data_IF_287571014660
#
_entry.id   IF_287571014660
#
_cell.length_a   1.000
_cell.length_b   1.000
_cell.length_c   1.000
_cell.angle_alpha   90.00
_cell.angle_beta   90.00
_cell.angle_gamma   90.00
#
_symmetry.space_group_name_H-M   'P 1'
#
loop_
_entity.id
_entity.type
_entity.pdbx_description
1 polymer ?
#
# COMPACT_ATOMS: atom_id res chain seq x y z
N UNK A 1 -6.89 -8.38 -34.57
CA UNK A 1 -6.70 -7.47 -34.18
C UNK A 1 -6.56 -7.74 -32.08
N UNK A 2 -5.68 -7.77 -31.65
CA UNK A 2 -5.29 -8.14 -30.32
C UNK A 2 -6.27 -8.18 -29.60
N UNK A 3 -7.15 -8.72 -28.78
CA UNK A 3 -8.13 -8.63 -27.79
C UNK A 3 -7.45 -7.72 -26.27
N UNK A 4 -7.99 -6.80 -25.91
CA UNK A 4 -7.18 -5.72 -25.33
C UNK A 4 -7.99 -6.56 -23.85
N UNK A 5 -7.00 -6.74 -23.07
CA UNK A 5 -7.11 -6.96 -21.56
C UNK A 5 -7.63 -5.54 -20.97
N UNK A 6 -8.72 -5.89 -20.01
CA UNK A 6 -9.18 -4.30 -19.57
C UNK A 6 -8.86 -4.35 -18.15
N UNK A 7 -8.01 -3.87 -17.38
CA UNK A 7 -7.67 -3.49 -15.98
C UNK A 7 -9.29 -2.46 -15.83
N UNK A 8 -9.31 -2.10 -13.89
CA UNK A 8 -10.00 -1.78 -13.65
C UNK A 8 -9.14 -1.16 -12.25
N UNK A 9 -9.03 0.15 -11.82
CA UNK A 9 -9.30 0.65 -10.45
C UNK A 9 -10.66 0.67 -9.29
N UNK A 10 -10.64 -0.44 -8.80
CA UNK A 10 -12.03 -0.53 -8.06
C UNK A 10 -12.17 0.12 -7.13
N UNK A 11 -13.30 1.18 -6.57
CA UNK A 11 -13.67 1.42 -5.69
C UNK A 11 -14.48 -0.37 -5.57
N UNK A 12 -13.78 -1.05 -4.64
CA UNK A 12 -14.78 -2.09 -4.21
C UNK A 12 -15.71 -2.70 -4.68
N UNK A 13 -15.70 -3.76 -5.86
CA UNK A 13 -16.34 -5.02 -5.98
C UNK A 13 -15.73 -6.35 -6.10
N UNK A 14 -16.65 -7.10 -5.33
CA UNK A 14 -16.08 -8.16 -5.06
C UNK A 14 -15.40 -9.29 -5.86
N UNK A 15 -14.20 -9.84 -5.28
CA UNK A 15 -13.76 -11.08 -5.56
C UNK A 15 -11.97 -11.28 -5.71
N UNK A 16 -11.43 -10.09 -5.40
CA UNK A 16 -9.84 -9.91 -4.75
C UNK A 16 -9.77 -9.35 -3.66
N UNK A 17 -9.85 -9.73 -2.49
CA UNK A 17 -8.93 -9.07 -1.26
C UNK A 17 -8.25 -9.23 -0.77
N UNK A 18 -7.01 -8.72 -0.42
CA UNK A 18 -6.03 -8.52 0.06
C UNK A 18 -5.09 -7.64 -0.16
N UNK A 19 -4.84 -6.19 0.56
CA UNK A 19 -4.26 -5.21 0.04
C UNK A 19 -4.60 -4.10 -0.76
N UNK A 20 -5.73 -3.44 0.17
CA UNK A 20 -6.51 -2.45 -0.62
C UNK A 20 -6.08 -0.73 -0.41
N UNK A 21 -4.84 -0.56 -1.10
CA UNK A 21 -4.38 0.69 -1.45
C UNK A 21 -3.40 0.81 -2.41
N UNK A 22 -2.96 -0.27 -3.35
CA UNK A 22 -2.18 -0.27 -4.25
C UNK A 22 -2.95 -1.21 -5.24
N UNK A 23 -3.68 -1.55 -5.44
CA UNK A 23 -4.42 -2.30 -6.62
C UNK A 23 -5.40 -2.23 -7.27
N UNK A 24 -5.51 -2.63 -8.76
CA UNK A 24 -6.47 -2.74 -9.23
C UNK A 24 -6.94 -4.16 -10.38
N UNK A 25 -8.02 -4.24 -10.55
CA UNK A 25 -8.85 -5.48 -10.83
C UNK A 25 -8.66 -5.55 -12.26
N UNK A 26 -7.98 -6.37 -12.91
CA UNK A 26 -7.62 -7.11 -14.29
C UNK A 26 -9.08 -8.08 -15.06
N UNK A 27 -9.70 -7.72 -16.10
CA UNK A 27 -10.57 -9.14 -16.89
C UNK A 27 -9.94 -9.02 -18.07
N UNK A 28 -9.84 -10.08 -18.57
CA UNK A 28 -9.29 -10.61 -19.94
C UNK A 28 -10.92 -10.70 -20.43
N UNK A 29 -11.14 -10.14 -21.83
CA UNK A 29 -12.51 -10.70 -22.37
C UNK A 29 -11.96 -12.09 -22.75
N UNK A 30 -13.84 -13.10 -22.27
CA UNK A 30 -13.25 -14.02 -22.91
C UNK A 30 -13.59 -14.24 -24.34
N UNK A 31 -12.43 -14.85 -24.45
CA UNK A 31 -12.84 -14.94 -26.28
C UNK A 31 -13.01 -16.27 -26.01
N UNK A 32 -14.54 -16.50 -27.02
CA UNK A 32 -15.09 -17.77 -27.52
C UNK A 32 -14.45 -18.93 -27.27
N UNK A 33 -14.38 -19.94 -26.36
CA UNK A 33 -13.73 -21.04 -26.54
C UNK A 33 -14.07 -21.90 -28.07
N UNK A 34 -13.17 -22.13 -28.87
CA UNK A 34 -13.38 -22.88 -30.16
C UNK A 34 -13.29 -24.26 -29.70
N UNK A 35 -13.76 -25.20 -29.59
CA UNK A 35 -13.72 -26.63 -29.08
C UNK A 35 -12.36 -27.69 -29.95
N UNK A 36 -11.61 -27.06 -30.43
CA UNK A 36 -10.81 -27.95 -31.47
C UNK A 36 -9.33 -27.67 -31.18
N UNK A 37 -8.54 -27.81 -30.37
CA UNK A 37 -6.83 -27.88 -30.47
C UNK A 37 -6.69 -28.45 -29.12
N UNK A 38 -5.68 -29.45 -29.56
CA UNK A 38 -5.19 -30.68 -28.19
C UNK A 38 -4.77 -29.94 -27.17
N UNK A 39 -5.47 -30.59 -25.65
CA UNK A 39 -5.73 -30.21 -23.91
C UNK A 39 -4.35 -30.46 -23.59
N UNK A 40 -3.54 -29.35 -23.26
CA UNK A 40 -1.91 -29.15 -22.73
C UNK A 40 -2.61 -29.29 -20.96
N UNK A 41 -1.64 -30.11 -20.20
CA UNK A 41 -1.96 -30.55 -19.19
C UNK A 41 -1.62 -29.60 -18.22
N UNK A 42 -2.58 -28.66 -17.88
CA UNK A 42 -2.15 -27.73 -16.74
C UNK A 42 -3.57 -28.17 -15.88
N UNK A 43 -3.64 -28.81 -15.01
CA UNK A 43 -4.74 -28.58 -14.47
C UNK A 43 -5.38 -28.17 -13.81
N UNK A 44 -6.74 -27.79 -13.99
CA UNK A 44 -7.96 -26.94 -13.68
C UNK A 44 -7.48 -27.38 -11.89
N UNK A 45 -7.38 -25.48 -11.22
CA UNK A 45 -7.66 -25.71 -9.97
C UNK A 45 -9.01 -25.21 -9.65
N UNK A 46 -9.42 -25.97 -9.28
CA UNK A 46 -11.16 -26.28 -8.38
C UNK A 46 -10.94 -25.56 -7.27
N UNK A 47 -10.88 -23.85 -7.38
CA UNK A 47 -10.89 -23.51 -5.73
C UNK A 47 -11.85 -23.24 -5.58
N UNK A 48 -12.94 -22.79 -4.71
CA UNK A 48 -13.68 -22.45 -4.28
C UNK A 48 -13.29 -21.32 -3.60
N UNK A 49 -13.85 -19.98 -4.19
CA UNK A 49 -13.59 -18.65 -3.66
C UNK A 49 -14.27 -18.61 -2.22
N UNK A 50 -14.26 -18.63 -0.96
CA UNK A 50 -14.83 -18.01 0.01
C UNK A 50 -15.59 -16.62 -0.18
N UNK A 51 -16.86 -16.35 -0.04
CA UNK A 51 -17.39 -14.97 0.04
C UNK A 51 -17.24 -14.37 1.44
N UNK A 52 -16.68 -13.39 1.88
CA UNK A 52 -16.40 -13.08 3.25
C UNK A 52 -18.00 -12.43 3.69
N UNK A 53 -18.61 -12.56 5.00
CA UNK A 53 -19.07 -11.68 5.11
C UNK A 53 -18.98 -10.21 5.80
N UNK A 54 -19.18 -9.13 5.15
CA UNK A 54 -19.00 -7.85 5.60
C UNK A 54 -19.74 -7.40 7.26
N UNK A 55 -18.56 -7.22 8.22
CA UNK A 55 -18.84 -6.83 9.30
C UNK A 55 -18.49 -5.87 9.78
N UNK A 56 -18.35 -5.03 9.04
CA UNK A 56 -17.81 -3.44 9.21
C UNK A 56 -18.42 -2.26 10.20
N UNK A 57 -18.92 -1.81 11.03
CA UNK A 57 -19.08 -0.47 11.60
C UNK A 57 -19.33 0.46 11.31
N UNK A 58 -19.07 0.81 9.65
CA UNK A 58 -19.23 2.10 8.88
C UNK A 58 -19.91 1.81 7.32
N UNK A 59 -19.99 2.09 6.89
CA UNK A 59 -20.18 1.92 5.21
C UNK A 59 -19.11 2.65 4.60
N UNK A 60 -18.02 3.53 4.82
CA UNK A 60 -16.97 4.16 4.45
C UNK A 60 -16.00 2.65 3.57
N UNK A 61 -15.68 2.90 2.43
CA UNK A 61 -15.11 1.63 2.27
C UNK A 61 -13.53 1.66 2.37
N UNK A 62 -12.91 3.04 3.12
CA UNK A 62 -12.10 2.82 2.99
C UNK A 62 -11.47 2.00 4.72
N UNK A 63 -12.76 1.48 5.33
CA UNK A 63 -12.12 0.97 6.56
C UNK A 63 -13.47 -0.01 6.78
N UNK A 64 -12.33 -1.41 5.95
CA UNK A 64 -13.62 -2.41 5.73
C UNK A 64 -13.07 -4.00 7.27
N UNK A 65 -13.94 -4.25 7.45
CA UNK A 65 -14.00 -5.52 7.66
C UNK A 65 -14.51 -6.50 7.46
N UNK A 66 -13.93 -7.94 7.00
CA UNK A 66 -14.56 -8.79 6.52
C UNK A 66 -14.10 -9.82 7.13
N UNK A 67 -14.96 -10.87 7.95
CA UNK A 67 -14.87 -11.90 8.60
C UNK A 67 -15.46 -13.66 7.60
N UNK A 68 -14.32 -13.95 7.63
CA UNK A 68 -14.03 -15.64 6.74
C UNK A 68 -14.68 -17.10 7.88
N UNK A 69 -16.32 -16.87 7.67
CA UNK A 69 -16.87 -17.90 8.51
C UNK A 69 -16.19 -19.21 8.49
N UNK A 70 -16.10 -19.65 7.36
CA UNK A 70 -15.09 -21.25 7.57
C UNK A 70 -13.79 -20.94 7.85
N UNK A 71 -13.20 -19.91 8.10
CA UNK A 71 -11.96 -20.23 8.64
C UNK A 71 -11.73 -19.52 9.88
N UNK A 72 -12.98 -18.90 10.70
CA UNK A 72 -12.66 -17.68 11.70
C UNK A 72 -11.65 -16.75 11.84
N UNK A 73 -11.57 -16.52 10.40
CA UNK A 73 -10.76 -15.31 10.19
C UNK A 73 -11.04 -14.15 9.86
N UNK A 74 -10.72 -13.10 10.33
CA UNK A 74 -10.84 -11.89 9.89
C UNK A 74 -9.78 -11.07 9.35
N UNK A 75 -10.54 -9.76 8.16
CA UNK A 75 -9.10 -8.96 7.70
C UNK A 75 -10.29 -7.75 8.15
N UNK A 76 -9.15 -6.56 8.46
CA UNK A 76 -9.60 -5.50 8.32
C UNK A 76 -8.78 -4.65 7.90
N UNK A 77 -9.20 -3.50 7.05
CA UNK A 77 -8.72 -2.79 6.02
C UNK A 77 -8.83 -1.19 6.87
N UNK A 78 -7.33 -0.46 6.96
CA UNK A 78 -7.51 0.99 7.48
C UNK A 78 -7.28 1.84 6.42
N UNK A 79 -7.81 3.11 6.11
CA UNK A 79 -7.09 3.64 5.44
C UNK A 79 -6.48 4.83 5.96
N UNK A 80 -5.13 4.36 5.93
CA UNK A 80 -4.24 5.77 6.85
C UNK A 80 -2.73 6.00 6.29
N UNK A 81 -2.84 6.87 4.58
CA UNK A 81 -2.03 6.76 3.60
C UNK A 81 -0.59 7.30 4.40
N UNK A 82 -0.55 8.01 5.04
CA UNK A 82 0.67 8.36 5.75
C UNK A 82 0.74 7.58 7.09
N UNK A 83 0.07 6.98 7.98
CA UNK A 83 -0.15 6.18 8.97
C UNK A 83 -0.08 7.02 10.15
N UNK A 84 -0.19 8.39 10.04
CA UNK A 84 -0.44 9.23 11.16
C UNK A 84 -1.76 9.90 10.89
N UNK A 85 -1.98 10.90 11.65
CA UNK A 85 -2.96 11.82 11.75
C UNK A 85 -3.07 12.59 10.74
N UNK A 86 -4.41 12.64 9.68
CA UNK A 86 -3.89 13.78 8.18
C UNK A 86 -5.18 13.54 8.48
N UNK A 87 -5.75 14.95 7.26
CA UNK A 87 -6.76 16.18 7.61
C UNK A 87 -6.51 16.86 6.18
N UNK A 88 -7.77 17.03 5.04
CA UNK A 88 -7.89 18.00 3.98
C UNK A 88 -7.00 19.26 4.41
N UNK A 89 -5.78 19.44 3.42
CA UNK A 89 -5.52 20.83 4.04
C UNK A 89 -6.46 22.09 3.34
N UNK A 90 -6.66 22.70 4.01
CA UNK A 90 -7.05 24.48 3.65
C UNK A 90 -6.70 25.50 3.99
N UNK A 91 -5.66 25.64 3.11
CA UNK A 91 -4.78 27.02 3.06
C UNK A 91 -5.57 28.38 2.67
N UNK A 92 -5.45 29.69 3.44
CA UNK A 92 -6.63 30.64 2.88
C UNK A 92 -5.73 31.18 1.50
N UNK A 93 -6.71 31.25 0.03
CA UNK A 93 -6.53 31.73 -0.98
C UNK A 93 -6.00 30.74 -1.69
N UNK A 94 -5.60 29.35 -1.30
CA UNK A 94 -5.06 28.02 -2.22
C UNK A 94 -6.35 27.10 -2.54
N UNK A 95 -6.92 26.87 -3.32
CA UNK A 95 -7.92 26.04 -3.88
C UNK A 95 -7.48 24.82 -4.52
N UNK A 96 -6.02 24.55 -3.71
CA UNK A 96 -5.57 23.29 -4.09
C UNK A 96 -6.46 22.09 -4.01
N UNK A 97 -7.21 21.29 -4.33
CA UNK A 97 -7.63 19.92 -4.18
C UNK A 97 -6.13 18.69 -4.68
N UNK A 98 -6.20 18.19 -3.09
CA UNK A 98 -5.77 17.39 -2.60
C UNK A 98 -4.01 17.75 -1.86
N UNK A 99 -4.68 19.16 -0.82
CA UNK A 99 -3.29 19.24 -0.28
C UNK A 99 -3.44 18.24 1.02
N UNK A 100 -2.91 18.13 1.91
CA UNK A 100 -2.89 17.30 3.01
C UNK A 100 -2.44 17.91 4.38
N UNK A 101 -2.93 18.12 5.52
CA UNK A 101 -2.52 18.94 7.04
C UNK A 101 -1.66 16.85 7.72
N UNK A 102 -0.52 17.02 7.44
CA UNK A 102 -0.21 15.83 8.59
C UNK A 102 0.22 16.31 10.06
N UNK A 103 0.45 15.36 10.97
CA UNK A 103 0.65 15.52 12.22
C UNK A 103 1.57 14.54 12.79
N UNK A 104 2.84 15.00 12.50
CA UNK A 104 4.06 13.75 12.60
C UNK A 104 4.55 13.08 13.27
N UNK A 105 4.04 13.97 14.42
CA UNK A 105 3.95 13.18 15.53
C UNK A 105 3.00 12.32 16.77
N UNK A 106 1.57 12.00 15.87
CA UNK A 106 0.17 11.29 15.87
C UNK A 106 0.19 10.44 15.01
N UNK A 107 0.32 9.18 15.80
CA UNK A 107 -0.44 8.07 15.08
C UNK A 107 -1.43 7.90 14.74
N UNK A 108 -2.06 7.85 13.79
CA UNK A 108 -3.52 7.43 13.52
C UNK A 108 -4.79 7.00 14.58
N UNK A 109 -5.49 7.82 14.75
CA UNK A 109 -5.99 6.47 15.79
C UNK A 109 -7.49 5.77 15.28
N UNK A 110 -7.73 5.83 13.47
CA UNK A 110 -8.44 5.27 12.89
C UNK A 110 -7.93 3.97 13.21
N UNK A 111 -6.67 3.55 12.64
CA UNK A 111 -5.79 1.80 12.83
C UNK A 111 -5.64 2.29 14.73
N UNK A 112 -4.97 2.86 14.75
CA UNK A 112 -4.45 2.76 16.60
C UNK A 112 -5.01 2.50 18.00
N UNK A 113 -6.27 2.66 17.84
CA UNK A 113 -7.33 2.41 18.83
C UNK A 113 -8.11 0.65 18.75
N UNK A 114 -7.72 0.16 17.09
CA UNK A 114 -8.09 -1.15 16.99
C UNK A 114 -6.99 -2.26 17.19
N UNK A 115 -6.15 -1.93 17.67
CA UNK A 115 -4.57 -2.68 18.02
C UNK A 115 -5.11 -4.00 18.86
N UNK A 116 -6.06 -3.79 19.87
CA UNK A 116 -6.15 -4.91 20.41
C UNK A 116 -7.05 -6.00 20.08
N UNK A 117 -7.28 -5.87 18.91
CA UNK A 117 -8.33 -6.39 18.40
C UNK A 117 -7.42 -7.42 16.86
N UNK A 118 -6.82 -7.31 17.07
CA UNK A 118 -5.43 -8.15 15.97
C UNK A 118 -4.57 -8.66 16.50
N UNK A 119 -4.61 -10.11 15.82
CA UNK A 119 -3.23 -10.94 15.93
C UNK A 119 -1.88 -10.24 14.59
N UNK A 120 -2.23 -10.20 13.69
CA UNK A 120 -1.20 -9.54 12.81
C UNK A 120 -1.66 -7.91 12.45
N UNK A 121 -0.58 -7.32 11.92
CA UNK A 121 -0.79 -5.65 11.39
C UNK A 121 -0.27 -6.22 10.64
N UNK A 122 -0.46 -5.57 9.44
CA UNK A 122 0.88 -4.89 7.96
C UNK A 122 0.62 -3.58 7.92
N UNK A 123 2.13 -2.80 7.99
CA UNK A 123 1.94 -1.44 7.76
C UNK A 123 2.80 -1.69 6.75
N UNK A 124 2.47 -0.26 5.78
CA UNK A 124 2.73 0.20 4.40
C UNK A 124 2.33 1.48 4.05
N UNK A 125 3.32 2.04 3.45
CA UNK A 125 3.01 3.51 2.77
C UNK A 125 4.40 3.60 1.34
N UNK A 126 3.91 5.21 1.40
CA UNK A 126 5.23 5.45 0.74
C UNK A 126 4.54 6.74 -0.53
N UNK A 127 4.19 6.18 -1.62
CA UNK A 127 3.55 7.18 -2.74
C UNK A 127 2.65 8.10 -2.60
N UNK A 128 1.82 8.01 -1.33
CA UNK A 128 1.50 9.29 -0.86
C UNK A 128 2.17 10.21 0.20
N UNK A 129 3.28 9.91 0.24
CA UNK A 129 3.92 11.35 0.39
C UNK A 129 5.04 12.23 -0.17
N UNK A 130 3.94 11.69 -2.07
CA UNK A 130 4.38 12.54 -2.48
C UNK A 130 3.60 13.62 -2.82
N UNK A 131 2.16 13.80 -2.20
CA UNK A 131 0.72 14.72 -1.95
C UNK A 131 1.48 15.78 -1.54
N UNK A 132 1.10 17.26 -2.33
CA UNK A 132 1.72 18.00 -1.23
C UNK A 132 1.25 18.24 0.10
N UNK A 133 1.72 18.55 1.14
CA UNK A 133 1.24 18.59 2.51
C UNK A 133 2.33 19.60 3.30
N UNK A 134 1.60 20.25 4.37
CA UNK A 134 2.13 20.54 5.09
C UNK A 134 2.06 20.28 6.51
N UNK A 135 3.44 20.05 7.30
CA UNK A 135 3.87 19.16 8.43
C UNK A 135 3.74 20.00 9.96
N UNK A 136 3.32 19.30 10.60
CA UNK A 136 2.41 19.66 11.75
C UNK A 136 3.82 18.82 13.18
N UNK A 137 4.19 19.11 14.08
CA UNK A 137 4.55 18.34 15.06
C UNK A 137 4.32 19.60 16.34
N UNK A 138 3.57 18.68 17.40
CA UNK A 138 2.66 19.25 18.33
C UNK A 138 2.06 20.34 17.84
N UNK A 139 0.87 20.07 16.81
CA UNK A 139 -0.24 20.94 16.74
C UNK A 139 0.72 22.73 15.94
N UNK A 140 2.29 22.69 15.63
CA UNK A 140 2.46 23.43 15.08
C UNK A 140 3.51 23.39 13.81
N UNK A 141 3.00 24.52 12.84
CA UNK A 141 3.56 23.81 11.57
C UNK A 141 5.19 23.78 11.37
N UNK A 142 6.18 22.78 10.84
CA UNK A 142 7.36 22.66 10.89
C UNK A 142 7.88 22.47 9.45
N UNK A 143 7.04 22.64 8.55
CA UNK A 143 7.64 22.77 7.49
C UNK A 143 6.34 22.19 6.19
N UNK A 144 6.66 22.23 4.95
CA UNK A 144 5.94 21.62 3.50
C UNK A 144 6.43 20.87 2.97
N UNK A 145 6.29 19.61 1.92
CA UNK A 145 7.45 19.49 0.58
C UNK A 145 7.68 19.93 -0.34
N UNK A 146 6.33 21.27 -0.28
CA UNK A 146 6.67 22.03 -1.92
C UNK A 146 6.26 23.59 -0.66
N UNK A 147 7.07 24.51 -1.85
CA UNK A 147 7.09 25.86 -1.57
C UNK A 147 5.35 26.19 -1.33
N UNK A 148 4.95 25.36 -0.70
CA UNK A 148 3.44 25.99 -0.09
C UNK A 148 2.70 27.34 0.30
N UNK A 149 4.22 27.44 1.00
CA UNK A 149 3.59 28.75 2.11
C UNK A 149 4.98 29.55 2.29
N UNK A 150 4.95 30.78 2.21
CA UNK A 150 5.62 31.64 2.39
C UNK A 150 6.45 31.60 3.95
N UNK A 151 7.60 32.29 3.94
CA UNK A 151 8.09 31.93 5.61
C UNK A 151 8.31 30.68 6.40
N UNK A 152 7.79 29.34 5.51
CA UNK A 152 8.02 28.36 5.82
C UNK A 152 8.72 27.17 5.21
N UNK A 153 9.57 26.72 5.81
CA UNK A 153 10.93 25.91 5.90
C UNK A 153 10.44 24.34 4.92
N UNK A 154 10.72 24.54 3.82
CA UNK A 154 10.83 23.44 2.86
C UNK A 154 11.67 21.74 3.52
N UNK A 155 10.94 20.79 3.97
CA UNK A 155 11.26 19.41 4.41
C UNK A 155 10.88 18.83 2.98
N UNK A 156 12.04 17.88 2.96
CA UNK A 156 12.06 16.52 1.71
C UNK A 156 11.12 15.51 2.27
N UNK A 157 10.66 14.57 1.74
CA UNK A 157 9.46 13.72 1.66
C UNK A 157 10.01 12.47 2.39
N UNK A 158 11.40 12.41 2.71
CA UNK A 158 12.19 11.78 3.74
C UNK A 158 12.00 12.08 5.24
N UNK A 159 11.76 13.19 5.27
CA UNK A 159 11.20 13.80 6.58
C UNK A 159 10.14 13.05 7.40
N UNK A 160 9.11 13.73 6.35
CA UNK A 160 7.93 13.21 6.72
C UNK A 160 7.41 11.43 6.66
N UNK A 161 8.00 11.19 5.94
CA UNK A 161 7.76 9.52 5.95
C UNK A 161 8.66 9.27 7.02
N UNK A 162 10.03 9.02 7.68
CA UNK A 162 10.92 9.10 8.39
C UNK A 162 9.78 9.43 9.77
N UNK A 163 9.32 10.47 9.98
CA UNK A 163 8.80 10.74 11.38
C UNK A 163 7.30 9.93 11.38
N UNK A 164 6.77 9.97 10.28
CA UNK A 164 5.02 9.28 9.99
C UNK A 164 5.79 7.48 10.66
N UNK A 165 6.56 6.71 10.03
CA UNK A 165 6.87 5.86 10.24
C UNK A 165 7.57 5.09 11.99
N UNK A 166 8.34 6.20 12.20
CA UNK A 166 8.61 6.81 13.64
C UNK A 166 7.52 6.37 14.43
N UNK A 167 6.19 7.12 14.03
CA UNK A 167 5.02 7.86 14.98
C UNK A 167 4.05 6.34 15.27
N UNK A 168 4.07 5.64 13.98
CA UNK A 168 3.51 4.67 13.89
C UNK A 168 4.00 3.06 14.24
N UNK A 169 5.37 3.16 14.46
CA UNK A 169 5.74 2.17 15.50
C UNK A 169 6.12 2.43 16.65
N UNK A 170 6.50 3.41 17.24
CA UNK A 170 6.36 3.78 19.23
C UNK A 170 4.85 3.53 19.19
N UNK A 171 3.76 4.05 18.32
CA UNK A 171 2.38 3.64 18.86
C UNK A 171 2.17 2.01 19.09
N UNK A 172 2.71 0.92 18.38
CA UNK A 172 2.63 0.16 18.21
C UNK A 172 3.36 -0.56 19.37
N UNK A 173 4.45 -0.06 19.63
CA UNK A 173 5.64 -0.39 20.70
C UNK A 173 4.82 0.42 22.07
N UNK A 174 4.22 1.12 22.07
CA UNK A 174 3.32 1.90 23.24
C UNK A 174 1.89 0.89 23.45
N UNK A 175 1.84 0.71 22.66
CA UNK A 175 0.54 -0.39 22.97
C UNK A 175 0.95 -1.89 23.79
N UNK A 176 2.27 -2.42 22.60
CA UNK A 176 2.55 -3.59 23.85
C UNK A 176 2.69 -3.29 24.94
N UNK A 177 3.99 -2.09 25.50
CA UNK A 177 4.20 -2.25 26.70
C UNK A 177 2.68 -1.90 27.30
N UNK A 178 1.69 -1.73 27.08
CA UNK A 178 0.37 -0.98 28.00
C UNK A 178 -0.17 -2.58 27.74
N UNK A 179 0.26 -3.72 27.09
CA UNK A 179 -0.46 -5.24 27.11
C UNK A 179 -2.05 -5.02 26.18
N UNK A 180 -1.82 -4.02 25.86
CA UNK A 180 -3.13 -3.79 24.29
C UNK A 180 -2.86 -4.38 23.12
N UNK A 181 -1.40 -4.85 22.74
CA UNK A 181 -1.55 -6.04 21.55
C UNK A 181 0.25 -6.53 21.93
N UNK A 182 0.01 -7.78 21.37
CA UNK A 182 0.59 -9.00 21.73
C UNK A 182 1.09 -9.79 19.84
N UNK A 183 0.89 -9.31 19.13
CA UNK A 183 0.94 -9.97 17.89
C UNK A 183 2.16 -10.18 16.87
N UNK A 184 2.27 -9.91 15.63
CA UNK A 184 3.11 -10.22 14.56
C UNK A 184 3.11 -8.73 13.73
N UNK A 185 3.52 -8.09 13.91
CA UNK A 185 3.81 -6.40 12.85
C UNK A 185 4.59 -7.08 11.92
N UNK A 186 4.01 -6.98 10.62
CA UNK A 186 5.20 -6.72 9.47
C UNK A 186 5.07 -5.53 8.77
N UNK A 187 6.02 -5.42 8.46
CA UNK A 187 6.65 -4.20 7.35
C UNK A 187 6.37 -4.37 6.07
N UNK A 188 5.31 -4.53 5.44
CA UNK A 188 5.86 -4.43 3.90
C UNK A 188 6.39 -3.02 2.97
N UNK A 189 7.17 -3.62 2.89
CA UNK A 189 8.45 -2.81 2.33
C UNK A 189 8.14 -1.61 0.92
N UNK A 190 8.28 -0.33 0.93
CA UNK A 190 7.46 0.52 -0.67
C UNK A 190 7.67 -0.10 -1.71
N UNK A 191 5.80 -0.39 -2.46
CA UNK A 191 5.59 -1.15 -3.51
C UNK A 191 6.06 0.72 -4.59
N UNK A 192 6.93 0.19 -5.38
CA UNK A 192 7.64 1.27 -6.38
C UNK A 192 6.85 1.15 -8.07
N UNK A 193 6.92 2.67 -8.11
CA UNK A 193 5.80 2.85 -9.27
C UNK A 193 7.09 3.00 -10.49
N UNK A 194 6.31 3.16 -12.19
CA UNK A 194 7.19 2.06 -13.34
C UNK A 194 6.74 2.89 -14.22
N UNK A 195 6.81 4.37 -13.63
CA UNK A 195 6.92 5.98 -14.99
C UNK A 195 7.89 5.43 -15.76
N UNK A 196 7.91 5.60 -17.01
CA UNK A 196 8.26 6.08 -17.96
C UNK A 196 7.89 6.99 -19.16
N UNK A 197 9.15 8.04 -19.54
CA UNK A 197 8.91 9.01 -20.38
C UNK A 197 8.31 10.36 -20.04
N UNK A 198 8.07 10.29 -18.48
CA UNK A 198 7.64 11.47 -17.59
C UNK A 198 7.14 10.70 -16.35
N UNK A 199 6.97 11.98 -15.58
CA UNK A 199 6.76 11.78 -14.32
C UNK A 199 5.01 11.29 -14.29
N UNK A 200 4.67 10.57 -13.26
CA UNK A 200 2.94 10.51 -12.93
C UNK A 200 1.86 12.12 -13.49
N UNK A 201 2.85 12.98 -13.02
CA UNK A 201 2.07 14.48 -13.62
C UNK A 201 2.46 15.24 -14.86
N UNK A 202 3.44 14.56 -15.74
CA UNK A 202 3.52 15.20 -16.88
C UNK A 202 3.53 13.99 -17.62
N UNK A 203 2.65 13.43 -17.99
CA UNK A 203 2.58 12.33 -18.78
C UNK A 203 3.52 10.94 -18.70
N UNK A 204 3.90 10.98 -17.98
CA UNK A 204 4.55 9.29 -18.29
C UNK A 204 3.32 8.03 -18.26
N UNK A 205 3.71 6.98 -18.66
CA UNK A 205 3.26 6.10 -18.73
C UNK A 205 4.53 4.77 -18.48
N UNK A 206 3.28 3.48 -18.11
CA UNK A 206 4.09 1.95 -17.88
C UNK A 206 4.08 0.83 -18.91
N UNK A 207 4.20 0.90 -19.94
CA UNK A 207 4.04 0.05 -21.34
C UNK A 207 5.01 -0.91 -21.44
N UNK A 208 5.60 -1.31 -20.74
CA UNK A 208 6.32 -2.70 -20.97
C UNK A 208 5.37 -3.53 -20.17
N UNK A 209 5.98 -5.00 -21.25
CA UNK A 209 5.02 -6.09 -21.05
C UNK A 209 5.64 -7.07 -20.69
N UNK A 210 6.75 -6.82 -20.17
CA UNK A 210 7.98 -8.11 -19.73
C UNK A 210 8.96 -7.29 -18.26
N UNK A 211 8.82 -8.45 -17.50
CA UNK A 211 9.45 -7.92 -16.39
C UNK A 211 11.19 -7.60 -17.01
N UNK A 212 11.78 -6.53 -15.89
CA UNK A 212 12.96 -6.49 -15.86
C UNK A 212 13.50 -7.96 -15.78
N UNK A 213 14.84 -7.63 -16.01
CA UNK A 213 16.20 -8.84 -15.07
C UNK A 213 17.11 -7.57 -14.10
N UNK A 214 17.38 -8.69 -13.21
CA UNK A 214 18.39 -7.83 -12.07
C UNK A 214 18.84 -6.59 -12.62
N UNK A 215 19.93 -6.65 -13.45
CA UNK A 215 20.43 -5.67 -14.13
C UNK A 215 20.10 -4.48 -15.18
N UNK A 216 18.81 -4.50 -15.24
CA UNK A 216 18.27 -3.54 -16.63
C UNK A 216 16.83 -2.38 -15.63
N UNK A 217 17.34 -2.33 -14.32
CA UNK A 217 16.19 -1.42 -13.49
C UNK A 217 17.36 -1.07 -12.47
N UNK A 218 16.63 0.64 -12.03
CA UNK A 218 17.73 0.70 -10.37
C UNK A 218 15.88 1.91 -10.13
N UNK A 219 15.90 1.67 -8.80
CA UNK A 219 14.94 1.93 -8.31
C UNK A 219 15.36 3.75 -7.83
N UNK A 220 14.16 4.52 -8.30
CA UNK A 220 13.86 5.84 -8.14
C UNK A 220 14.86 6.31 -6.96
N UNK A 221 15.96 7.52 -6.99
CA UNK A 221 16.46 7.90 -6.03
C UNK A 221 15.62 8.53 -5.45
N UNK A 222 14.43 8.94 -5.24
CA UNK A 222 13.66 9.30 -4.13
C UNK A 222 12.91 8.64 -3.55
N UNK A 223 12.51 7.15 -4.04
CA UNK A 223 11.84 5.78 -3.74
C UNK A 223 13.23 5.10 -3.04
N UNK A 224 14.17 5.05 -3.63
CA UNK A 224 14.96 4.46 -2.32
C UNK A 224 15.26 5.00 -1.27
N UNK A 225 15.31 6.27 -1.28
CA UNK A 225 15.45 7.30 0.42
C UNK A 225 14.30 6.61 1.21
N UNK A 226 12.85 6.72 0.99
CA UNK A 226 11.71 6.28 1.02
C UNK A 226 12.00 5.11 2.20
N UNK A 227 12.54 3.61 1.03
CA UNK A 227 12.86 2.45 1.71
C UNK A 227 13.85 2.82 2.67
N UNK A 228 15.01 3.11 2.06
CA UNK A 228 16.12 3.05 3.07
C UNK A 228 15.30 3.92 4.99
N UNK A 229 14.47 4.65 4.81
CA UNK A 229 13.78 5.27 5.68
C UNK A 229 12.98 4.50 6.58
N UNK A 230 12.38 3.64 5.92
CA UNK A 230 11.06 2.50 6.19
C UNK A 230 12.34 1.25 7.50
N UNK A 231 13.24 1.16 6.35
CA UNK A 231 14.30 -0.12 6.98
C UNK A 231 14.65 0.37 8.47
N UNK A 232 15.23 1.53 8.43
CA UNK A 232 15.91 1.91 9.22
C UNK A 232 14.94 2.42 10.86
N UNK A 233 13.83 2.72 10.38
CA UNK A 233 12.69 2.82 11.47
C UNK A 233 12.09 1.68 11.99
N UNK A 234 12.20 0.76 11.19
CA UNK A 234 11.43 -0.93 11.43
C UNK A 234 12.60 -1.35 12.31
N UNK A 235 14.01 -1.58 12.01
CA UNK A 235 15.18 -1.96 12.43
C UNK A 235 14.97 -1.60 14.34
N UNK A 236 14.76 0.02 14.45
CA UNK A 236 14.91 0.65 15.57
C UNK A 236 13.73 0.23 16.15
N UNK A 237 12.47 0.12 16.00
CA UNK A 237 11.36 -0.50 16.11
C UNK A 237 11.12 -2.21 16.84
N UNK A 238 12.32 -2.48 15.77
CA UNK A 238 12.47 -4.41 15.83
C UNK A 238 13.30 -4.69 17.60
N UNK A 239 14.45 -3.66 17.60
CA UNK A 239 15.11 -3.43 18.55
C UNK A 239 14.66 -3.40 20.43
N UNK A 240 13.96 -2.02 19.79
CA UNK A 240 12.75 -1.79 20.94
C UNK A 240 12.39 -2.65 21.36
N UNK A 241 11.17 -3.34 20.71
CA UNK A 241 10.35 -4.37 21.12
C UNK A 241 11.17 -5.28 21.42
N UNK A 242 12.26 -6.03 21.05
CA UNK A 242 13.25 -7.46 21.51
C UNK A 242 13.53 -6.93 22.91
N UNK A 243 14.00 -5.73 23.63
CA UNK A 243 14.05 -5.83 24.45
C UNK A 243 13.51 -6.07 25.56
N UNK A 244 12.20 -6.21 25.49
CA UNK A 244 10.96 -6.14 26.71
C UNK A 244 10.31 -7.49 26.58
N UNK A 245 10.82 -8.30 26.10
CA UNK A 245 10.22 -9.56 25.99
C UNK A 245 8.31 -9.97 25.93
N UNK A 246 8.07 -8.16 25.68
CA UNK A 246 6.66 -8.25 25.50
C UNK A 246 5.70 -8.58 23.99
N UNK A 247 6.13 -9.74 23.91
CA UNK A 247 5.28 -10.65 22.52
C UNK A 247 5.16 -9.43 21.38
N UNK A 248 5.24 -8.41 21.10
CA UNK A 248 5.32 -7.43 19.81
C UNK A 248 6.93 -8.16 19.12
N UNK A 249 6.54 -8.97 17.86
CA UNK A 249 7.27 -9.31 17.19
C UNK A 249 7.25 -8.44 15.61
N UNK A 250 8.60 -7.68 15.05
CA UNK A 250 8.36 -7.44 14.04
C UNK A 250 9.35 -8.46 12.77
N UNK A 251 8.64 -8.17 12.06
CA UNK A 251 9.16 -9.16 10.63
C UNK A 251 9.10 -8.14 9.76
N UNK A 252 9.64 -8.34 8.34
CA UNK A 252 10.09 -7.49 7.25
C UNK A 252 8.90 -7.96 6.20
N UNK A 253 8.43 -7.54 5.50
CA UNK A 253 7.77 -8.40 4.58
C UNK A 253 8.26 -7.84 2.90
N UNK A 254 9.84 -8.06 2.63
CA UNK A 254 10.29 -7.52 1.57
C UNK A 254 9.57 -7.50 0.39
N UNK A 255 9.15 -6.42 -0.29
CA UNK A 255 8.18 -7.16 -1.55
C UNK A 255 9.38 -6.19 -2.46
N UNK A 256 9.66 -4.80 -2.22
CA UNK A 256 10.11 -3.61 -2.39
C UNK A 256 11.38 -4.16 -4.33
N UNK A 257 12.22 -5.21 -3.79
CA UNK A 257 13.01 -5.48 -4.88
C UNK A 257 12.47 -6.77 -5.96
N UNK A 258 11.37 -7.33 -5.22
CA UNK A 258 10.69 -8.21 -6.56
C UNK A 258 10.09 -7.19 -7.20
N UNK A 259 8.56 -6.20 -6.84
CA UNK A 259 8.08 -5.76 -7.32
C UNK A 259 8.80 -4.14 -8.32
N UNK A 260 10.11 -3.96 -8.13
CA UNK A 260 11.01 -3.33 -8.83
C UNK A 260 11.55 -3.79 -10.14
N UNK A 261 10.75 -5.40 -10.51
CA UNK A 261 11.37 -6.23 -11.28
C UNK A 261 10.48 -6.25 -12.14
N UNK A 262 9.18 -5.77 -11.83
CA UNK A 262 7.24 -6.02 -12.78
C UNK A 262 6.68 -4.58 -12.99
N UNK A 263 7.82 -4.12 -14.17
CA UNK A 263 6.56 -3.16 -14.47
C UNK A 263 5.70 -3.60 -15.46
N UNK A 264 5.77 -4.65 -15.63
CA UNK A 264 4.35 -5.60 -16.67
C UNK A 264 3.45 -5.83 -15.73
N UNK A 265 3.68 -5.38 -14.86
CA UNK A 265 2.32 -5.93 -13.58
C UNK A 265 1.62 -4.72 -13.34
N UNK A 266 1.19 -3.52 -13.49
CA UNK A 266 0.90 -1.96 -13.34
C UNK A 266 -0.20 -1.98 -15.09
N UNK A 267 -1.25 -1.49 -14.44
CA UNK A 267 -2.52 -1.46 -15.35
C UNK A 267 -2.60 -0.15 -16.26
N UNK A 268 -1.24 0.16 -16.30
CA UNK A 268 -1.20 2.37 -17.27
C UNK A 268 -2.34 2.62 -17.81
N UNK A 269 -3.10 3.05 -19.01
CA UNK A 269 -4.24 3.31 -19.25
C UNK A 269 -5.42 2.87 -18.46
N UNK A 270 -5.31 1.23 -18.68
CA UNK A 270 -6.50 0.58 -18.19
C UNK A 270 -6.94 0.34 -16.59
N UNK A 271 -6.11 1.58 -16.16
CA UNK A 271 -6.48 1.80 -14.47
C UNK A 271 -8.02 1.95 -14.38
N UNK A 272 -8.73 3.20 -15.39
CA UNK A 272 -10.00 3.63 -15.56
C UNK A 272 -10.82 2.95 -16.77
N UNK A 273 -12.31 3.20 -16.11
CA UNK A 273 -12.91 3.25 -17.41
C UNK A 273 -12.54 4.06 -18.40
N UNK A 274 -12.90 3.76 -20.03
CA UNK A 274 -12.39 4.29 -21.17
C UNK A 274 -13.38 5.74 -20.90
N UNK A 275 -14.80 5.86 -20.32
CA UNK A 275 -15.54 7.01 -20.33
C UNK A 275 -15.29 7.97 -19.34
N UNK A 276 -14.27 7.44 -18.20
CA UNK A 276 -13.93 8.03 -16.95
C UNK A 276 -13.46 9.39 -17.13
N UNK A 277 -13.63 10.54 -17.00
CA UNK A 277 -12.91 11.86 -17.07
C UNK A 277 -11.81 11.45 -15.93
N UNK A 278 -10.68 11.16 -16.06
CA UNK A 278 -9.87 11.05 -14.85
C UNK A 278 -8.54 12.09 -15.33
N UNK A 279 -8.14 12.87 -14.22
CA UNK A 279 -7.27 14.04 -14.52
C UNK A 279 -5.15 13.24 -14.78
N UNK A 280 -5.19 11.76 -14.15
CA UNK A 280 -4.35 11.52 -14.42
C UNK A 280 -5.05 10.05 -14.83
N UNK A 281 -4.56 9.74 -16.21
CA UNK A 281 -5.19 8.52 -16.98
C UNK A 281 -4.14 7.34 -17.01
N UNK A 282 -3.09 7.42 -16.77
CA UNK A 282 -2.37 6.47 -16.62
C UNK A 282 -1.49 5.66 -15.09
N UNK A 283 -2.26 4.65 -14.71
CA UNK A 283 -1.74 3.77 -13.30
C UNK A 283 -0.78 3.19 -13.83
N UNK A 284 0.48 3.75 -13.16
CA UNK A 284 1.24 2.94 -12.90
C UNK A 284 1.99 3.30 -11.13
N UNK A 285 1.46 3.18 -10.67
CA UNK A 285 1.80 3.11 -8.81
C UNK A 285 0.58 1.20 -8.35
N UNK A 286 -0.23 1.46 -8.97
CA UNK A 286 -1.62 0.59 -8.78
C UNK A 286 -0.85 -0.97 -9.50
N UNK A 287 -1.86 -1.98 -8.85
CA UNK A 287 -1.47 -3.26 -9.68
C UNK A 287 -2.41 -3.88 -10.19
N UNK A 288 -2.43 -4.69 -11.50
CA UNK A 288 -3.11 -5.59 -11.89
C UNK A 288 -3.45 -6.93 -11.22
N UNK A 289 -4.83 -7.38 -10.98
CA UNK A 289 -5.26 -8.32 -10.12
C UNK A 289 -6.09 -9.03 -11.39
N UNK A 290 -5.68 -10.77 -11.54
CA UNK A 290 -4.78 -11.41 -10.38
C UNK A 290 -3.03 -10.75 -11.66
N UNK A 291 -2.02 -10.93 -10.92
CA UNK A 291 -0.77 -10.12 -11.02
C UNK A 291 0.73 -10.62 -10.24
N UNK A 292 1.17 -9.45 -10.55
CA UNK A 292 2.78 -10.00 -9.83
C UNK A 292 2.21 -9.73 -8.27
N UNK A 293 1.72 -8.92 -7.61
CA UNK A 293 1.04 -8.34 -5.95
C UNK A 293 0.60 -9.86 -5.14
N UNK A 294 0.07 -10.77 -6.33
CA UNK A 294 -0.21 -12.06 -5.72
C UNK A 294 0.72 -12.88 -4.69
N UNK A 295 1.78 -12.70 -5.32
CA UNK A 295 2.81 -12.66 -4.50
C UNK A 295 3.30 -12.32 -3.10
N UNK A 296 2.44 -10.90 -2.97
CA UNK A 296 2.92 -10.77 -1.15
C UNK A 296 1.76 -11.42 -0.65
N UNK A 297 0.66 -12.24 -0.87
CA UNK A 297 0.08 -13.16 -0.31
C UNK A 297 0.75 -14.44 -0.04
N UNK A 298 1.36 -14.99 -1.10
CA UNK A 298 2.39 -16.56 -0.78
C UNK A 298 3.30 -15.35 0.14
N UNK A 299 4.38 -14.90 -0.04
CA UNK A 299 5.07 -14.61 0.95
C UNK A 299 4.67 -14.55 2.39
N UNK A 300 4.08 -13.56 2.45
CA UNK A 300 3.14 -13.69 3.73
C UNK A 300 2.18 -14.64 4.21
N UNK A 301 1.84 -15.59 3.84
CA UNK A 301 1.22 -16.39 4.45
C UNK A 301 2.63 -17.87 4.69
N UNK A 302 3.77 -17.70 3.53
CA UNK A 302 4.85 -18.83 4.16
C UNK A 302 5.39 -18.16 5.45
N UNK A 303 5.62 -16.58 5.52
CA UNK A 303 6.19 -16.32 7.00
C UNK A 303 5.37 -16.90 8.17
N UNK A 304 3.87 -16.68 7.83
CA UNK A 304 2.94 -16.85 9.27
C UNK A 304 3.19 -18.42 9.52
N UNK A 305 3.57 -19.59 8.53
CA UNK A 305 3.86 -20.92 8.79
C UNK A 305 5.06 -21.25 9.24
N UNK A 306 6.13 -20.39 9.06
CA UNK A 306 7.14 -20.25 9.65
C UNK A 306 7.51 -19.04 10.15
N UNK A 307 7.27 -19.41 12.20
CA UNK A 307 7.56 -18.88 13.02
C UNK A 307 9.04 -18.51 13.31
N UNK A 308 10.12 -18.98 12.61
CA UNK A 308 11.29 -18.80 13.28
C UNK A 308 11.89 -17.65 11.49
N UNK A 309 11.14 -17.40 10.94
CA UNK A 309 11.56 -16.75 9.78
C UNK A 309 11.71 -14.95 10.15
#
# INVERSE_FOLDING_TARGET
MPSSTRCRTTGLTTEQQVWLTEQATCSVPSSQENPSGPSSPHGSYNGYVENPRDVSDTTDQNFRRMHYEAHNFTLSIFWSPFLVRSEDGRLPGLSWSGLWNLYLDEADPAWTSQLGGFDFLIISGGNWFTRPSVFYEKHRIVGSNYYLLRNIKVLNLEYANWKAFRAAFDAINKAGRAGRFRGDVFLRTLSPSHFENGQWDSGGDCVRKWPFRRNETRMMPMEEKLYKQQLVEFRRAKAEAKKRKKGVRFRLLEATAAMLLRPDGHPSRYGHWQDQNVVLRNDCVHWCLPGPVDMWNDIFLQMLKDPYA
#
